data_IF_036287328067
#
_entry.id   IF_036287328067
#
_cell.length_a   1.000
_cell.length_b   1.000
_cell.length_c   1.000
_cell.angle_alpha   90.00
_cell.angle_beta   90.00
_cell.angle_gamma   90.00
#
_symmetry.space_group_name_H-M   'P 1'
#
loop_
_entity.id
_entity.type
_entity.pdbx_description
1 polymer ?
#
# COMPACT_ATOMS: atom_id res chain seq x y z
N UNK A 1 -13.76 6.39 -3.53
CA UNK A 1 -12.69 7.27 -3.65
C UNK A 1 -11.45 6.24 -4.98
N UNK A 2 -11.44 7.33 -5.93
CA UNK A 2 -10.76 7.26 -6.83
C UNK A 2 -8.78 7.54 -6.65
N UNK A 3 -8.07 6.46 -6.89
CA UNK A 3 -6.89 6.47 -6.86
C UNK A 3 -6.21 7.83 -6.88
N UNK A 4 -6.67 8.48 -8.12
CA UNK A 4 -6.26 9.88 -8.46
C UNK A 4 -6.27 10.80 -7.58
N UNK A 5 -7.11 10.91 -6.59
CA UNK A 5 -7.62 11.63 -5.22
C UNK A 5 -6.57 11.24 -4.28
N UNK A 6 -6.13 10.17 -4.24
CA UNK A 6 -5.21 9.89 -3.27
C UNK A 6 -3.89 10.10 -3.75
N UNK A 7 -3.05 10.04 -4.76
CA UNK A 7 -1.78 10.52 -5.30
C UNK A 7 -1.85 11.69 -6.55
N UNK A 8 -2.39 12.69 -6.59
CA UNK A 8 -2.57 13.80 -7.33
C UNK A 8 -1.65 14.07 -8.19
N UNK A 9 -0.19 14.10 -7.65
CA UNK A 9 0.82 14.55 -8.08
C UNK A 9 1.86 13.32 -8.07
N UNK A 10 1.41 12.21 -8.43
CA UNK A 10 1.89 11.12 -8.65
C UNK A 10 1.63 10.18 -9.69
N UNK A 11 1.00 11.02 -10.83
CA UNK A 11 0.62 9.79 -11.85
C UNK A 11 1.56 8.34 -12.59
N UNK A 12 2.82 8.06 -11.81
CA UNK A 12 3.71 7.21 -12.45
C UNK A 12 4.06 6.54 -11.30
N UNK A 13 3.10 6.55 -10.27
CA UNK A 13 3.16 5.41 -8.70
C UNK A 13 2.77 4.19 -9.45
N UNK A 14 3.52 3.17 -8.55
CA UNK A 14 2.58 1.99 -9.27
C UNK A 14 1.50 1.44 -8.88
N UNK A 15 0.83 2.03 -7.58
CA UNK A 15 -0.53 1.47 -7.13
C UNK A 15 -1.40 2.34 -7.83
N UNK A 16 -0.88 3.66 -8.56
CA UNK A 16 -2.20 4.10 -9.27
C UNK A 16 -2.19 3.52 -10.66
N UNK A 17 -1.18 2.79 -11.21
CA UNK A 17 -1.22 1.66 -12.20
C UNK A 17 -1.72 0.93 -12.00
N UNK A 18 -1.15 -0.14 -10.98
CA UNK A 18 -2.40 -1.38 -10.44
C UNK A 18 -3.83 -0.82 -10.55
N UNK A 19 -4.35 0.51 -10.11
CA UNK A 19 -5.59 0.15 -10.09
C UNK A 19 -6.64 0.84 -11.04
N UNK A 20 -5.77 1.00 -12.41
CA UNK A 20 -6.25 1.48 -13.35
C UNK A 20 -5.81 0.24 -14.48
N UNK A 21 -5.14 -0.53 -14.25
CA UNK A 21 -4.79 -2.00 -15.14
C UNK A 21 -6.38 -2.65 -15.37
N UNK A 22 -6.62 -3.18 -16.80
CA UNK A 22 -7.69 -3.90 -17.24
C UNK A 22 -7.64 -5.23 -16.65
N UNK A 23 -9.08 -5.70 -15.80
CA UNK A 23 -9.00 -6.52 -15.59
C UNK A 23 -9.84 -7.46 -16.26
N UNK A 24 -10.18 -7.08 -17.47
CA UNK A 24 -10.91 -8.42 -18.26
C UNK A 24 -10.56 -9.31 -18.71
N UNK A 25 -9.03 -9.04 -18.88
CA UNK A 25 -8.61 -10.41 -19.88
C UNK A 25 -8.01 -11.68 -18.85
N UNK A 26 -8.17 -10.75 -17.49
CA UNK A 26 -7.82 -12.02 -16.06
C UNK A 26 -8.94 -13.29 -16.38
N UNK A 27 -8.74 -13.93 -16.00
CA UNK A 27 -8.93 -15.28 -15.67
C UNK A 27 -9.36 -15.39 -14.19
N UNK A 28 -10.72 -16.13 -13.35
CA UNK A 28 -11.09 -15.88 -12.10
C UNK A 28 -10.10 -16.66 -11.19
N UNK A 29 -9.19 -17.41 -12.14
CA UNK A 29 -7.66 -17.73 -11.39
C UNK A 29 -6.87 -16.81 -11.32
N UNK A 30 -6.52 -16.11 -11.82
CA UNK A 30 -5.79 -14.71 -12.34
C UNK A 30 -6.51 -13.89 -11.02
N UNK A 31 -7.42 -13.24 -10.74
CA UNK A 31 -7.97 -12.46 -9.81
C UNK A 31 -7.96 -12.92 -8.72
N UNK A 32 -8.14 -13.88 -8.41
CA UNK A 32 -7.88 -14.68 -7.23
C UNK A 32 -6.19 -14.45 -6.32
N UNK A 33 -5.43 -14.94 -7.12
CA UNK A 33 -4.31 -14.84 -7.31
C UNK A 33 -3.87 -13.35 -6.82
N UNK A 34 -4.44 -12.23 -7.59
CA UNK A 34 -4.02 -10.74 -7.38
C UNK A 34 -4.75 -10.22 -6.13
N UNK A 35 -5.66 -10.71 -4.97
CA UNK A 35 -6.15 -10.95 -4.16
C UNK A 35 -5.37 -11.16 -3.61
N UNK A 36 -4.68 -12.05 -3.19
CA UNK A 36 -3.80 -12.54 -2.26
C UNK A 36 -2.55 -11.92 -2.33
N UNK A 37 -2.04 -11.79 -3.20
CA UNK A 37 -0.98 -10.63 -3.40
C UNK A 37 -0.90 -9.27 -2.93
N UNK A 38 -2.56 -8.46 -3.42
CA UNK A 38 -2.89 -7.66 -2.72
C UNK A 38 -2.72 -7.48 -1.06
N UNK A 39 -3.61 -8.49 -0.57
CA UNK A 39 -3.45 -8.91 0.82
C UNK A 39 -2.01 -8.92 1.69
N UNK A 40 -1.11 -9.57 1.04
CA UNK A 40 0.46 -9.70 1.21
C UNK A 40 1.39 -8.20 1.31
N UNK A 41 0.76 -7.51 -0.08
CA UNK A 41 1.09 -5.89 -0.09
C UNK A 41 0.62 -5.40 1.23
N UNK A 42 -0.86 -5.23 1.84
CA UNK A 42 -1.44 -4.14 2.91
C UNK A 42 -0.69 -5.33 4.36
N UNK A 43 -0.36 -6.54 4.14
CA UNK A 43 0.31 -6.90 5.55
C UNK A 43 2.28 -6.13 5.81
N UNK A 44 2.68 -6.19 4.63
CA UNK A 44 3.71 -5.51 4.40
C UNK A 44 3.62 -4.27 5.09
N UNK A 45 2.90 -3.36 4.32
CA UNK A 45 3.00 -2.11 4.34
C UNK A 45 2.49 -1.76 5.99
N UNK A 46 1.44 -2.30 6.75
CA UNK A 46 1.12 -2.84 8.45
C UNK A 46 2.26 -2.33 8.87
N UNK A 47 2.82 -4.00 8.71
CA UNK A 47 4.38 -4.05 9.03
C UNK A 47 5.45 -2.76 9.14
N UNK A 48 5.36 -2.16 8.46
CA UNK A 48 6.14 -1.00 8.14
C UNK A 48 5.78 -0.15 9.01
N UNK A 49 4.79 0.41 8.82
CA UNK A 49 3.77 1.41 9.27
C UNK A 49 4.01 1.27 11.25
N UNK A 50 3.94 -0.09 11.41
CA UNK A 50 4.14 -0.15 13.22
C UNK A 50 6.16 -0.22 13.52
N UNK A 51 7.13 -0.89 12.18
CA UNK A 51 7.88 -0.51 12.52
C UNK A 51 8.34 0.66 13.14
N UNK A 52 7.93 1.97 11.95
CA UNK A 52 8.01 3.34 11.68
C UNK A 52 7.61 4.05 12.67
N UNK A 53 6.61 3.64 13.44
CA UNK A 53 5.69 3.96 14.27
C UNK A 53 6.63 3.91 15.80
N UNK A 54 7.35 2.77 16.01
CA UNK A 54 7.97 2.60 17.03
C UNK A 54 8.77 3.11 17.26
N UNK A 55 9.63 3.14 16.01
CA UNK A 55 10.97 4.23 16.16
C UNK A 55 10.24 5.71 16.47
N UNK A 56 9.62 5.91 16.30
CA UNK A 56 9.09 7.52 16.19
C UNK A 56 8.87 7.74 17.58
N UNK A 57 8.11 6.48 18.30
CA UNK A 57 7.50 6.92 20.23
C UNK A 57 9.18 6.63 20.47
N UNK A 58 10.12 5.88 20.19
CA UNK A 58 11.47 5.86 21.05
C UNK A 58 11.94 6.90 20.97
N UNK A 59 12.04 7.12 19.36
CA UNK A 59 12.93 8.97 19.43
C UNK A 59 12.47 9.85 20.28
N UNK A 60 10.90 10.04 20.50
CA UNK A 60 10.40 11.46 20.97
C UNK A 60 10.58 11.15 22.74
N UNK A 61 10.94 9.57 23.10
CA UNK A 61 11.19 9.74 24.56
C UNK A 61 12.30 9.83 24.86
N UNK A 62 13.54 9.62 23.75
CA UNK A 62 15.06 10.25 23.74
C UNK A 62 14.90 11.57 24.10
N UNK A 63 13.99 12.10 23.94
CA UNK A 63 13.86 14.00 23.83
C UNK A 63 13.10 14.29 24.97
N UNK A 64 11.97 13.11 25.59
CA UNK A 64 11.28 14.29 26.15
C UNK A 64 12.16 13.66 27.78
N UNK A 65 11.76 15.21 28.50
CA UNK A 65 12.64 15.76 29.82
C UNK A 65 11.95 15.38 31.00
#
# INVERSE_FOLDING_TARGET
>A
MDLDDLFPNKPDDPLVALGRQDLDPMSIEELHVRIELLKAEIARVEAHIDRASKHRSAAEELFKK
#
